data_IF_492960992372
#
_entry.id   IF_492960992372
#
_cell.length_a   1.000
_cell.length_b   1.000
_cell.length_c   1.000
_cell.angle_alpha   90.00
_cell.angle_beta   90.00
_cell.angle_gamma   90.00
#
_symmetry.space_group_name_H-M   'P 1'
#
loop_
_entity.id
_entity.type
_entity.pdbx_description
1 polymer ?
#
# COMPACT_ATOMS: atom_id res chain seq x y z
N UNK A 1 19.87 38.06 -15.56
CA UNK A 1 19.28 38.77 -14.40
C UNK A 1 19.19 37.49 -13.32
N UNK A 2 19.50 37.88 -11.67
CA UNK A 2 19.05 37.11 -10.49
C UNK A 2 17.40 37.05 -10.38
N UNK A 3 16.21 35.89 -10.78
CA UNK A 3 15.53 35.83 -10.50
C UNK A 3 15.44 35.12 -9.16
N UNK A 4 15.37 36.50 -7.90
CA UNK A 4 15.63 35.87 -6.86
C UNK A 4 13.95 34.86 -6.79
N UNK A 5 14.12 33.54 -6.93
CA UNK A 5 12.71 32.59 -6.20
C UNK A 5 12.24 33.50 -5.31
N UNK A 6 11.05 33.87 -4.81
CA UNK A 6 10.21 34.21 -3.94
C UNK A 6 9.68 32.86 -2.80
N UNK A 7 11.02 32.53 -2.29
CA UNK A 7 11.01 31.73 -1.01
C UNK A 7 9.66 32.16 0.44
N UNK A 8 8.80 32.36 -0.40
CA UNK A 8 7.60 32.89 0.68
C UNK A 8 7.04 31.37 1.46
N UNK A 9 7.00 31.62 2.81
CA UNK A 9 6.80 30.77 3.47
C UNK A 9 5.29 30.20 3.47
N UNK A 10 4.18 30.40 2.32
CA UNK A 10 3.19 30.29 1.72
C UNK A 10 3.21 29.39 0.98
N UNK A 11 4.54 29.25 -0.34
CA UNK A 11 4.70 28.70 -1.12
C UNK A 11 5.71 27.05 -0.91
N UNK A 12 6.38 27.42 0.76
CA UNK A 12 6.83 26.53 1.36
C UNK A 12 6.16 25.37 1.98
N UNK A 13 4.90 25.81 2.65
CA UNK A 13 4.40 25.28 3.30
C UNK A 13 3.34 24.92 1.90
N UNK A 14 2.70 24.74 1.02
CA UNK A 14 1.99 24.29 -0.12
C UNK A 14 2.94 23.20 -0.56
N UNK A 15 4.33 23.03 -0.88
CA UNK A 15 5.26 22.13 -1.51
C UNK A 15 5.45 21.15 -0.49
N UNK A 16 5.05 21.76 1.59
CA UNK A 16 5.39 19.89 1.99
C UNK A 16 4.13 19.34 2.05
N UNK A 17 2.82 19.88 1.74
CA UNK A 17 1.70 19.29 1.77
C UNK A 17 1.79 18.98 0.13
N UNK A 18 1.90 19.03 -0.52
CA UNK A 18 2.26 18.17 -1.84
C UNK A 18 3.08 17.11 -1.67
N UNK A 19 4.38 17.44 -1.31
CA UNK A 19 5.29 16.02 -0.61
C UNK A 19 4.59 15.14 0.12
N UNK A 20 3.95 15.57 1.08
CA UNK A 20 3.36 14.39 1.98
C UNK A 20 2.24 13.70 1.65
N UNK A 21 2.08 14.02 0.81
CA UNK A 21 0.49 13.43 -0.46
C UNK A 21 1.21 12.66 -1.84
N UNK A 22 1.77 12.86 -2.32
CA UNK A 22 2.99 12.39 -3.38
C UNK A 22 3.27 11.25 -3.03
N UNK A 23 3.73 10.97 -1.64
CA UNK A 23 4.07 9.67 -0.97
C UNK A 23 2.82 8.91 -0.64
N UNK A 24 1.73 9.13 -0.84
CA UNK A 24 0.19 8.15 -0.88
C UNK A 24 0.25 7.39 -1.93
N UNK A 25 0.07 8.67 -3.37
CA UNK A 25 0.48 7.99 -4.72
C UNK A 25 1.66 6.66 -5.09
N UNK A 26 3.08 7.23 -3.96
CA UNK A 26 3.61 6.29 -4.61
C UNK A 26 3.66 4.85 -3.83
N UNK A 27 2.89 5.25 -2.73
CA UNK A 27 2.04 3.64 -1.74
C UNK A 27 1.32 2.78 -2.72
N UNK A 28 0.50 3.64 -3.24
CA UNK A 28 -0.40 3.01 -3.70
C UNK A 28 -0.08 2.18 -4.91
N UNK A 29 1.09 2.59 -5.53
CA UNK A 29 1.42 2.32 -6.81
C UNK A 29 2.33 0.85 -6.14
N UNK A 30 3.26 1.08 -5.30
CA UNK A 30 4.04 -0.05 -4.64
C UNK A 30 2.88 -1.13 -4.06
N UNK A 31 2.23 -0.88 -3.14
CA UNK A 31 0.83 -1.85 -3.14
C UNK A 31 0.38 -2.34 -4.03
N UNK A 32 -0.15 -1.95 -5.01
CA UNK A 32 -0.36 -2.13 -6.51
C UNK A 32 0.36 -3.42 -7.13
N UNK A 33 1.64 -2.87 -6.96
CA UNK A 33 2.84 -4.12 -7.90
C UNK A 33 3.22 -4.93 -6.57
N UNK A 34 3.02 -4.82 -5.28
CA UNK A 34 3.14 -6.43 -4.61
C UNK A 34 1.88 -7.14 -4.30
N UNK A 35 0.72 -6.03 -5.11
CA UNK A 35 -0.65 -7.38 -5.27
C UNK A 35 -0.80 -8.06 -6.03
N UNK A 36 0.38 -7.90 -7.61
CA UNK A 36 1.20 -8.82 -8.19
C UNK A 36 1.52 -10.22 -7.86
N UNK A 37 2.17 -9.80 -6.90
CA UNK A 37 3.44 -10.67 -5.91
C UNK A 37 2.52 -11.97 -4.99
N UNK A 38 1.39 -11.29 -4.33
CA UNK A 38 0.64 -11.66 -3.90
C UNK A 38 0.15 -12.57 -4.61
N UNK A 39 -0.52 -12.32 -5.67
CA UNK A 39 -1.12 -13.27 -7.39
C UNK A 39 -0.47 -14.46 -7.82
N UNK A 40 0.81 -14.09 -7.89
CA UNK A 40 2.14 -14.94 -7.44
C UNK A 40 1.60 -16.48 -6.86
N UNK A 41 1.70 -15.73 -5.26
CA UNK A 41 1.56 -16.88 -4.30
C UNK A 41 0.61 -17.61 -4.41
N UNK A 42 -0.67 -17.03 -4.39
CA UNK A 42 -1.84 -17.62 -4.78
C UNK A 42 -1.71 -19.00 -5.78
N UNK A 43 -1.39 -18.47 -7.02
CA UNK A 43 -1.28 -19.41 -7.99
C UNK A 43 -0.25 -20.76 -7.66
N UNK A 44 1.07 -20.29 -6.89
CA UNK A 44 1.88 -21.19 -7.00
C UNK A 44 1.43 -21.90 -5.05
N UNK A 45 0.12 -21.97 -4.66
CA UNK A 45 0.47 -22.75 -3.65
C UNK A 45 0.19 -23.90 -3.57
N UNK A 46 0.41 -24.71 -2.43
CA UNK A 46 0.32 -25.94 -2.08
C UNK A 46 -0.92 -26.63 -2.08
N UNK A 47 -1.90 -25.83 -1.98
CA UNK A 47 -3.47 -26.56 -1.02
C UNK A 47 -4.75 -25.66 -1.36
N UNK A 48 -5.46 -25.77 -1.57
CA UNK A 48 -7.10 -24.93 -1.84
C UNK A 48 -7.46 -23.91 -0.70
N UNK A 49 -6.70 -24.28 0.27
CA UNK A 49 -6.93 -23.47 1.82
C UNK A 49 -6.29 -22.23 1.27
N UNK A 50 -5.06 -22.63 0.83
CA UNK A 50 -3.88 -21.14 0.62
C UNK A 50 -4.25 -20.74 -0.64
N UNK A 51 -5.15 -21.20 -1.66
CA UNK A 51 -5.41 -20.60 -2.80
C UNK A 51 -6.59 -19.44 -2.35
N UNK A 52 -7.55 -19.72 -1.81
CA UNK A 52 -8.59 -18.76 -1.26
C UNK A 52 -8.15 -17.92 -0.51
N UNK A 53 -7.14 -17.88 0.15
CA UNK A 53 -6.41 -16.99 1.45
C UNK A 53 -5.47 -16.21 0.92
N UNK A 54 -4.84 -16.43 -0.18
CA UNK A 54 -4.24 -15.41 -0.97
C UNK A 54 -4.58 -14.88 -2.05
N UNK A 55 -5.73 -14.90 -2.37
CA UNK A 55 -6.52 -14.65 -3.50
C UNK A 55 -7.62 -13.42 -2.51
N UNK A 56 -7.73 -13.75 -1.53
CA UNK A 56 -8.97 -12.78 -0.68
C UNK A 56 -7.92 -11.46 0.07
N UNK A 57 -6.41 -11.98 -0.09
CA UNK A 57 -5.43 -11.09 -0.06
C UNK A 57 -5.19 -10.28 -1.48
N UNK A 58 -4.35 -11.16 -2.48
CA UNK A 58 -4.43 -10.58 -3.38
C UNK A 58 -5.74 -9.00 -3.65
N UNK A 59 -6.90 -9.45 -4.01
CA UNK A 59 -8.46 -8.58 -3.91
C UNK A 59 -8.31 -7.64 -3.12
N UNK A 60 -7.76 -8.06 -1.82
CA UNK A 60 -7.90 -6.77 -1.20
C UNK A 60 -6.76 -5.98 -1.04
N UNK A 61 -5.30 -6.26 -1.58
CA UNK A 61 -4.20 -5.25 -1.85
C UNK A 61 -4.34 -4.54 -2.71
N UNK A 62 -5.02 -4.90 -3.78
CA UNK A 62 -5.45 -4.23 -5.12
C UNK A 62 -6.12 -3.46 -5.39
N UNK A 63 -7.82 -3.50 -4.41
CA UNK A 63 -8.92 -2.64 -3.61
C UNK A 63 -8.16 -1.54 -3.30
N UNK A 64 -7.37 -1.67 -2.07
CA UNK A 64 -6.72 -0.79 -1.01
C UNK A 64 -5.95 0.27 -1.99
N UNK A 65 -5.36 -0.33 -2.86
CA UNK A 65 -4.12 0.47 -4.05
C UNK A 65 -5.30 1.89 -4.50
N UNK A 66 -6.41 0.88 -5.31
CA UNK A 66 -6.96 1.95 -5.95
C UNK A 66 -7.99 3.18 -4.73
N UNK A 67 -8.87 2.53 -3.95
CA UNK A 67 -9.47 3.39 -2.61
C UNK A 67 -8.43 4.30 -2.12
N UNK A 68 -7.17 4.24 -2.19
CA UNK A 68 -5.88 5.36 -1.49
C UNK A 68 -5.73 6.12 -2.54
N UNK A 69 -6.26 5.79 -3.94
CA UNK A 69 -5.76 7.01 -4.66
C UNK A 69 -7.06 7.89 -4.85
N UNK A 70 -8.19 6.97 -4.82
CA UNK A 70 -9.36 7.73 -4.99
C UNK A 70 -9.66 8.33 -3.82
N UNK A 71 -9.39 8.10 -2.12
CA UNK A 71 -8.93 8.90 -1.33
C UNK A 71 -8.22 10.21 -1.02
N UNK A 72 -6.82 9.89 -1.98
CA UNK A 72 -5.84 10.81 -1.88
C UNK A 72 -6.49 12.25 -2.77
N UNK A 73 -7.25 11.61 -3.84
CA UNK A 73 -7.67 12.77 -5.27
C UNK A 73 -8.98 13.55 -4.36
N UNK A 74 -10.18 13.24 -3.74
CA UNK A 74 -11.10 13.45 -3.04
C UNK A 74 -10.41 14.86 -1.91
N UNK A 75 -9.37 14.82 -1.94
CA UNK A 75 -8.52 15.75 -0.75
C UNK A 75 -8.66 16.83 -1.63
N UNK A 76 -8.51 17.18 -2.98
CA UNK A 76 -8.08 18.08 -4.26
C UNK A 76 -6.53 18.34 -4.55
N UNK A 77 -6.33 16.85 -4.81
CA UNK A 77 -4.76 16.85 -4.98
C UNK A 77 -4.68 16.57 -6.11
N UNK A 78 -4.08 16.65 -7.14
CA UNK A 78 -3.85 15.93 -8.54
C UNK A 78 -3.02 15.01 -8.15
N UNK A 79 -3.14 13.78 -9.07
CA UNK A 79 -2.51 12.40 -9.50
C UNK A 79 -0.82 12.94 -10.01
N UNK A 80 -0.04 12.32 -8.95
CA UNK A 80 1.41 12.98 -9.61
C UNK A 80 2.52 11.51 -8.94
N UNK A 81 2.96 10.71 -9.60
CA UNK A 81 3.93 9.67 -9.49
C UNK A 81 5.32 10.01 -9.77
N UNK A 82 6.10 9.37 -9.09
CA UNK A 82 7.69 9.33 -9.87
C UNK A 82 7.82 8.23 -10.25
N UNK A 83 8.51 8.44 -11.54
CA UNK A 83 8.80 7.33 -12.60
C UNK A 83 9.59 6.24 -11.36
N UNK A 84 9.30 5.23 -11.63
CA UNK A 84 9.60 4.13 -10.81
C UNK A 84 9.83 2.73 -11.64
N UNK A 85 10.89 2.15 -11.50
CA UNK A 85 11.34 0.88 -12.34
C UNK A 85 10.48 -0.63 -11.27
N UNK A 86 9.98 -1.74 -11.26
CA UNK A 86 9.32 -2.45 -10.43
C UNK A 86 10.33 -3.58 -11.57
N UNK A 87 10.93 -4.64 -10.58
CA UNK A 87 11.20 -5.82 -10.69
C UNK A 87 10.32 -7.45 -10.38
N UNK A 88 9.96 -8.07 -10.84
CA UNK A 88 9.34 -8.71 -10.01
C UNK A 88 10.27 -9.90 -10.23
N UNK A 89 11.00 -10.56 -9.44
CA UNK A 89 11.72 -11.59 -9.57
C UNK A 89 10.50 -13.24 -9.06
N UNK A 90 10.84 -13.97 -10.20
CA UNK A 90 10.13 -15.17 -9.92
C UNK A 90 10.94 -15.79 -8.68
N UNK A 91 10.16 -16.20 -7.74
CA UNK A 91 10.55 -16.80 -6.47
C UNK A 91 10.24 -18.05 -5.66
N UNK A 92 10.75 -19.54 -5.71
CA UNK A 92 10.04 -20.74 -5.62
C UNK A 92 9.22 -19.92 -4.48
N UNK A 93 7.62 -20.55 -4.79
CA UNK A 93 7.08 -20.37 -3.17
C UNK A 93 7.58 -21.21 -2.23
N UNK A 94 7.03 -20.55 -0.50
CA UNK A 94 7.27 -20.91 0.42
C UNK A 94 6.64 -19.96 1.12
N UNK A 95 5.39 -20.77 2.17
CA UNK A 95 4.09 -20.20 2.39
C UNK A 95 4.63 -19.07 3.76
N UNK A 96 5.55 -19.49 4.16
CA UNK A 96 6.32 -18.71 5.63
C UNK A 96 7.03 -17.30 5.34
N UNK A 97 7.76 -17.30 4.05
CA UNK A 97 7.91 -16.37 3.52
C UNK A 97 7.24 -15.55 3.03
N UNK A 98 6.27 -16.55 2.29
CA UNK A 98 5.03 -15.30 1.83
C UNK A 98 4.83 -14.32 2.75
N UNK A 99 4.11 -14.84 4.10
CA UNK A 99 3.08 -14.57 5.00
C UNK A 99 4.43 -13.65 5.51
N UNK A 100 5.62 -13.67 5.67
CA UNK A 100 6.23 -12.50 6.22
C UNK A 100 6.28 -11.13 5.41
N UNK A 101 6.03 -11.28 4.31
CA UNK A 101 6.55 -9.92 3.47
C UNK A 101 5.03 -9.07 3.14
N UNK A 102 4.10 -10.08 3.27
CA UNK A 102 2.87 -9.94 4.01
C UNK A 102 2.41 -9.19 5.14
N UNK A 103 2.89 -9.56 6.28
CA UNK A 103 3.28 -8.87 7.46
C UNK A 103 3.86 -7.41 7.30
N UNK A 104 5.19 -7.85 6.57
CA UNK A 104 5.75 -6.55 6.90
C UNK A 104 5.15 -5.25 5.26
N UNK A 105 4.41 -5.65 4.63
CA UNK A 105 3.48 -4.70 3.93
C UNK A 105 1.99 -3.96 5.31
N UNK A 106 2.13 -5.09 6.40
CA UNK A 106 0.82 -4.40 7.11
C UNK A 106 1.43 -3.47 8.25
N UNK A 107 2.89 -4.12 8.42
CA UNK A 107 3.26 -2.93 9.54
C UNK A 107 3.74 -1.17 8.68
N UNK A 108 3.80 -1.62 7.43
CA UNK A 108 3.92 -0.64 6.79
C UNK A 108 2.91 0.23 6.37
N UNK A 109 1.69 0.09 6.34
CA UNK A 109 0.17 0.30 6.68
C UNK A 109 -0.10 1.14 8.04
N UNK A 110 0.84 0.30 9.35
CA UNK A 110 0.70 1.06 10.13
C UNK A 110 1.44 2.32 10.65
N UNK A 111 2.16 2.11 10.17
CA UNK A 111 3.57 3.42 10.21
C UNK A 111 2.66 4.71 9.67
N UNK A 112 2.24 4.39 8.02
CA UNK A 112 1.29 5.06 7.49
C UNK A 112 -0.18 5.89 8.18
N UNK A 113 -0.80 5.08 8.85
CA UNK A 113 -1.72 5.23 9.46
C UNK A 113 -1.47 6.46 11.07
N UNK A 114 -0.35 5.69 11.85
CA UNK A 114 -0.14 6.91 12.68
C UNK A 114 0.47 8.50 11.66
N UNK A 115 1.24 8.48 10.86
CA UNK A 115 1.72 9.32 10.47
C UNK A 115 0.15 9.64 9.73
N UNK A 116 -1.23 9.66 9.52
CA UNK A 116 -2.20 10.22 8.79
C UNK A 116 -3.21 9.85 9.64
N UNK A 117 -3.09 10.16 11.32
CA UNK A 117 -4.03 9.67 11.99
C UNK A 117 -5.12 11.03 12.24
N UNK A 118 -4.89 12.15 11.39
CA UNK A 118 -5.68 13.27 11.89
C UNK A 118 -6.52 13.60 10.54
N UNK A 119 -6.32 12.36 9.75
CA UNK A 119 -7.09 12.25 8.46
C UNK A 119 -8.15 11.42 8.50
N UNK A 120 -9.02 11.10 8.89
CA UNK A 120 -10.11 10.06 9.21
C UNK A 120 -10.21 9.69 8.29
N UNK A 121 -10.70 9.89 7.17
CA UNK A 121 -10.74 8.69 5.74
C UNK A 121 -9.65 8.40 5.45
N UNK A 122 -8.84 8.65 5.36
CA UNK A 122 -7.47 7.62 5.33
C UNK A 122 -7.42 6.98 6.76
N UNK A 123 -7.24 7.13 7.80
CA UNK A 123 -7.22 6.64 8.97
C UNK A 123 -8.18 5.54 9.40
N UNK A 124 -9.83 5.35 9.08
CA UNK A 124 -10.60 4.17 8.23
C UNK A 124 -9.91 3.55 7.73
N UNK A 125 -9.12 3.77 6.02
CA UNK A 125 -8.91 2.90 5.01
C UNK A 125 -7.83 2.04 5.45
N UNK A 126 -7.29 2.54 6.09
CA UNK A 126 -5.54 2.23 6.42
C UNK A 126 -5.98 1.21 7.81
N UNK A 127 -7.04 1.51 8.72
CA UNK A 127 -7.64 0.57 9.57
C UNK A 127 -8.40 -1.10 9.00
N UNK A 128 -9.25 -0.61 8.49
CA UNK A 128 -10.16 -1.68 7.60
C UNK A 128 -9.23 -2.51 7.34
N UNK A 129 -8.38 -1.75 6.26
CA UNK A 129 -6.91 -3.03 5.40
C UNK A 129 -6.43 -3.94 6.35
N UNK A 130 -6.03 -3.04 7.62
CA UNK A 130 -4.74 -3.66 8.65
C UNK A 130 -5.73 -4.89 9.16
N UNK A 131 -6.94 -4.75 9.61
CA UNK A 131 -7.45 -5.70 10.44
C UNK A 131 -8.05 -6.58 9.52
N UNK A 132 -8.67 -6.35 7.97
CA UNK A 132 -8.43 -7.82 7.06
C UNK A 132 -7.26 -8.44 6.87
N UNK A 133 -6.28 -7.56 6.55
CA UNK A 133 -4.73 -8.29 6.51
C UNK A 133 -4.86 -9.40 7.99
N UNK A 134 -4.56 -8.83 8.93
CA UNK A 134 -4.48 -9.66 10.45
C UNK A 134 -5.49 -11.09 10.45
N UNK A 135 -6.72 -10.83 9.74
CA UNK A 135 -7.35 -12.14 9.74
C UNK A 135 -6.82 -13.19 9.01
N UNK A 136 -6.88 -12.45 7.74
CA UNK A 136 -6.40 -13.83 6.39
C UNK A 136 -4.92 -14.00 6.91
N UNK A 137 -3.81 -13.32 7.33
CA UNK A 137 -2.43 -13.64 7.79
C UNK A 137 -2.91 -15.05 9.05
N UNK A 138 -3.88 -14.52 10.27
CA UNK A 138 -4.01 -15.41 11.22
C UNK A 138 -4.55 -16.93 10.32
N UNK A 139 -5.58 -16.59 9.61
CA UNK A 139 -5.79 -18.06 8.89
C UNK A 139 -4.60 -18.63 8.24
N UNK A 140 -3.56 -17.98 7.78
CA UNK A 140 -2.81 -18.40 6.85
C UNK A 140 -1.21 -19.56 7.76
N UNK A 141 -1.42 -18.69 9.08
CA UNK A 141 -0.43 -19.33 9.84
C UNK A 141 -0.85 -20.41 10.69
N UNK A 142 -2.67 -20.31 11.27
CA UNK A 142 -3.08 -21.35 12.29
C UNK A 142 -3.27 -22.43 11.14
N UNK A 143 -3.52 -22.93 10.27
CA UNK A 143 -4.23 -23.83 9.27
C UNK A 143 -3.38 -23.45 8.06
N UNK A 144 -2.13 -24.31 7.96
CA UNK A 144 -1.34 -25.04 6.87
C UNK A 144 -1.94 -25.90 6.20
#
# INVERSE_FOLDING_TARGET
MNEELPNDFLSYLAGTKDAEVEKLFGFALDSLMFSIKISQYHWSCESGFQHTHFEALYELVRDFADKLVETVLSMGVKFKANNKTYVINDEPFDVSTAILKIEAFRDSLIDLKSQYSTKISLENLFGDTIESLDKEIGLLKNFK
#
